data_IF_150699620298
#
_entry.id   IF_150699620298
#
_cell.length_a   1.000
_cell.length_b   1.000
_cell.length_c   1.000
_cell.angle_alpha   90.00
_cell.angle_beta   90.00
_cell.angle_gamma   90.00
#
_symmetry.space_group_name_H-M   'P 1'
#
loop_
_entity.id
_entity.type
_entity.pdbx_description
1 polymer ?
#
# COMPACT_ATOMS: atom_id res chain seq x y z
N UNK A 1 -12.99 -1.92 -0.50
CA UNK A 1 -11.83 -2.05 0.74
C UNK A 1 -10.97 -2.87 0.14
N UNK A 2 -9.37 -2.65 -0.23
CA UNK A 2 -8.75 -3.31 -1.09
C UNK A 2 -8.23 -3.84 -0.14
N UNK A 3 -6.97 -5.20 -0.06
CA UNK A 3 -6.70 -6.34 0.98
C UNK A 3 -4.64 -6.07 0.27
N UNK A 4 -4.22 -5.96 1.95
CA UNK A 4 -2.86 -5.37 1.23
C UNK A 4 -1.62 -6.10 1.81
N UNK A 5 -2.06 -6.31 3.36
CA UNK A 5 -1.59 -7.63 4.18
C UNK A 5 -2.71 -7.98 5.32
N UNK A 6 -2.05 -9.03 6.12
CA UNK A 6 -3.39 -9.60 7.08
C UNK A 6 -3.54 -8.55 7.84
N UNK A 7 -2.55 -7.04 8.19
CA UNK A 7 -2.53 -6.36 9.46
C UNK A 7 -2.79 -5.28 8.59
N UNK A 8 -2.95 -4.56 6.92
CA UNK A 8 -2.92 -3.53 6.62
C UNK A 8 -4.24 -3.51 5.20
N UNK A 9 -4.85 -2.63 5.45
CA UNK A 9 -5.53 -2.59 4.32
C UNK A 9 -5.72 -0.62 3.60
N UNK A 10 -6.53 -1.04 2.44
CA UNK A 10 -6.36 0.70 2.01
C UNK A 10 -7.61 0.76 1.06
N UNK A 11 -8.11 2.02 1.12
CA UNK A 11 -9.04 2.40 0.56
C UNK A 11 -8.84 3.29 -0.54
N UNK A 12 -9.17 3.58 -1.97
CA UNK A 12 -8.83 3.97 -2.75
C UNK A 12 -10.39 4.74 -3.31
N UNK A 13 -9.97 6.24 -3.75
CA UNK A 13 -10.69 7.42 -4.61
C UNK A 13 -9.96 7.42 -5.80
N UNK A 14 -11.01 7.87 -6.61
CA UNK A 14 -10.40 8.39 -7.69
C UNK A 14 -10.24 7.06 -9.39
N UNK A 15 -9.51 6.96 -10.01
CA UNK A 15 -9.54 5.73 -11.29
C UNK A 15 -9.57 4.93 -10.57
N UNK A 16 -10.64 4.11 -11.01
CA UNK A 16 -11.03 2.39 -10.06
C UNK A 16 -9.98 1.45 -10.47
N UNK A 17 -9.61 1.61 -11.60
CA UNK A 17 -8.49 0.64 -12.39
C UNK A 17 -7.33 1.11 -11.79
N UNK A 18 -6.82 2.28 -11.97
CA UNK A 18 -5.54 2.46 -11.13
C UNK A 18 -5.73 2.49 -9.55
N UNK A 19 -6.56 2.58 -8.80
CA UNK A 19 -6.80 1.97 -7.53
C UNK A 19 -6.24 0.51 -7.16
N UNK A 20 -7.25 -0.29 -7.98
CA UNK A 20 -7.10 -2.11 -7.97
C UNK A 20 -5.41 -1.85 -8.06
N UNK A 21 -5.27 -1.57 -9.74
CA UNK A 21 -4.09 -2.21 -10.03
C UNK A 21 -2.58 -1.62 -8.89
N UNK A 22 -2.50 -0.35 -8.73
CA UNK A 22 -1.94 0.03 -7.27
C UNK A 22 -1.54 -0.47 -6.41
N UNK A 23 -2.85 -1.12 -6.14
CA UNK A 23 -3.12 -1.95 -4.69
C UNK A 23 -2.32 -3.08 -4.95
N UNK A 24 -2.66 -3.77 -5.86
CA UNK A 24 -2.54 -5.23 -6.38
C UNK A 24 -0.89 -5.12 -6.19
N UNK A 25 -0.09 -4.12 -7.18
CA UNK A 25 1.18 -4.19 -6.90
C UNK A 25 1.71 -3.73 -5.72
N UNK A 26 1.13 -3.35 -5.20
CA UNK A 26 1.79 -2.67 -3.51
C UNK A 26 1.68 -3.79 -2.34
N UNK A 27 0.46 -4.61 -3.33
CA UNK A 27 0.09 -6.38 -2.14
C UNK A 27 1.24 -6.69 -2.41
N UNK A 28 1.46 -7.34 -3.63
CA UNK A 28 2.97 -8.42 -4.09
C UNK A 28 3.96 -8.06 -3.51
N UNK A 29 4.55 -6.53 -3.75
CA UNK A 29 5.18 -6.07 -3.18
C UNK A 29 6.00 -6.05 -1.75
N UNK A 30 5.05 -6.04 -1.09
CA UNK A 30 4.73 -5.97 0.45
C UNK A 30 5.16 -7.70 0.89
N UNK A 31 4.38 -8.80 0.41
CA UNK A 31 4.39 -10.33 0.22
C UNK A 31 5.81 -10.53 0.11
N UNK A 32 6.46 -10.25 -1.05
CA UNK A 32 7.73 -10.20 -0.95
C UNK A 32 8.53 -9.74 -0.04
N UNK A 33 8.29 -8.53 0.20
CA UNK A 33 9.49 -7.61 1.02
C UNK A 33 9.23 -8.73 2.53
N UNK A 34 7.81 -8.74 3.07
CA UNK A 34 8.13 -10.08 4.12
C UNK A 34 8.70 -11.41 4.15
N UNK A 35 8.26 -11.89 2.86
CA UNK A 35 9.37 -12.90 2.85
C UNK A 35 10.98 -12.94 2.68
N UNK A 36 11.46 -11.84 2.19
CA UNK A 36 13.26 -11.40 1.95
C UNK A 36 13.24 -11.08 3.59
N UNK A 37 12.86 -10.29 4.39
CA UNK A 37 13.08 -9.94 5.74
C UNK A 37 12.56 -10.92 6.93
N UNK A 38 11.93 -11.89 6.30
CA UNK A 38 11.08 -12.78 7.51
C UNK A 38 10.55 -12.39 8.51
N UNK A 39 10.13 -10.61 8.46
CA UNK A 39 9.25 -9.96 9.34
C UNK A 39 8.05 -9.66 9.09
N UNK A 40 7.31 -9.05 9.91
CA UNK A 40 5.86 -8.45 9.79
C UNK A 40 5.95 -7.11 9.03
N UNK A 41 4.91 -6.59 7.67
CA UNK A 41 5.24 -5.53 6.96
C UNK A 41 4.66 -4.60 8.30
N UNK A 42 5.13 -3.16 7.96
CA UNK A 42 4.76 -2.21 8.46
C UNK A 42 3.94 -1.52 7.54
N UNK A 43 3.11 -0.54 7.87
CA UNK A 43 2.42 0.59 7.47
C UNK A 43 3.31 1.71 6.67
N UNK A 44 4.36 2.18 7.55
CA UNK A 44 5.30 3.34 6.89
C UNK A 44 5.76 2.74 5.66
N UNK A 45 5.55 1.27 5.38
CA UNK A 45 7.11 0.43 4.24
C UNK A 45 5.60 0.58 2.83
N UNK A 46 4.68 0.03 3.37
CA UNK A 46 3.26 0.53 2.26
C UNK A 46 3.01 1.66 1.65
N UNK A 47 3.08 2.47 2.92
CA UNK A 47 3.05 4.41 2.33
C UNK A 47 4.10 4.62 1.33
N UNK A 48 5.47 4.24 1.99
CA UNK A 48 6.57 4.70 1.18
C UNK A 48 6.49 4.29 -0.34
N UNK A 49 6.41 2.64 -0.15
CA UNK A 49 6.01 2.04 -1.93
C UNK A 49 5.18 3.05 -2.58
N UNK A 50 4.33 3.50 -1.94
CA UNK A 50 2.85 3.89 -2.75
C UNK A 50 2.88 5.59 -3.09
N UNK A 51 4.01 6.97 -1.82
CA UNK A 51 4.63 7.54 -2.66
C UNK A 51 5.36 8.05 -3.66
N UNK A 52 6.73 7.21 -3.55
CA UNK A 52 7.23 6.76 -4.30
C UNK A 52 6.65 6.31 -5.81
N UNK A 53 5.55 5.25 -6.13
CA UNK A 53 5.36 5.07 -6.83
C UNK A 53 4.19 6.36 -8.11
N UNK A 54 3.03 7.04 -6.92
CA UNK A 54 2.33 8.10 -7.11
C UNK A 54 3.12 9.36 -7.83
N UNK A 55 4.15 9.54 -7.34
CA UNK A 55 5.31 10.50 -7.26
C UNK A 55 5.99 10.18 -8.63
N UNK A 56 6.52 9.02 -9.45
CA UNK A 56 6.88 8.91 -10.33
C UNK A 56 6.20 8.95 -11.39
N UNK A 57 4.75 8.51 -11.13
CA UNK A 57 3.65 9.01 -12.28
C UNK A 57 3.56 10.15 -12.56
N UNK A 58 4.06 11.34 -12.03
CA UNK A 58 3.72 12.55 -11.67
C UNK A 58 2.14 13.10 -11.92
N UNK A 59 1.38 12.52 -11.15
CA UNK A 59 -0.22 12.88 -10.64
C UNK A 59 -1.29 12.18 -12.21
N UNK A 60 -0.47 11.36 -13.29
CA UNK A 60 -1.14 10.51 -14.08
C UNK A 60 -1.84 9.58 -13.39
N UNK A 61 -1.22 9.08 -12.48
CA UNK A 61 -2.07 7.78 -11.85
C UNK A 61 -2.85 8.42 -11.11
N UNK A 62 -4.72 8.47 -11.21
CA UNK A 62 -5.39 9.32 -10.46
C UNK A 62 -6.14 8.33 -9.56
N UNK A 63 -4.98 7.95 -8.73
CA UNK A 63 -5.68 7.49 -7.29
C UNK A 63 -5.24 8.11 -5.79
N UNK A 64 -6.36 8.59 -5.51
CA UNK A 64 -6.28 8.93 -3.84
C UNK A 64 -6.59 7.72 -2.80
N UNK A 65 -5.29 7.47 -2.25
CA UNK A 65 -5.41 6.09 -1.13
C UNK A 65 -5.43 6.42 0.24
N UNK A 66 -6.09 6.10 0.99
CA UNK A 66 -6.01 5.78 2.22
C UNK A 66 -5.64 4.86 2.87
N UNK A 67 -4.82 4.70 3.55
CA UNK A 67 -3.89 2.90 4.38
C UNK A 67 -4.09 3.14 5.57
N UNK A 68 -4.62 2.47 6.28
CA UNK A 68 -5.01 2.13 7.54
C UNK A 68 -4.04 0.21 7.95
N UNK A 69 -3.62 0.28 8.98
CA UNK A 69 -3.57 -1.02 9.61
C UNK A 69 -2.60 -1.04 11.14
N UNK A 70 -2.68 -1.94 11.57
CA UNK A 70 -1.69 -1.91 12.55
C UNK A 70 -0.06 -2.92 12.64
N UNK A 71 1.01 -2.07 12.79
CA UNK A 71 2.21 -2.62 12.63
C UNK A 71 2.75 -3.02 14.87
N UNK A 72 3.98 -3.28 14.55
CA UNK A 72 4.94 -3.37 15.97
C UNK A 72 4.89 -2.46 16.46
N UNK A 73 4.57 -1.16 16.11
CA UNK A 73 4.65 0.09 16.41
C UNK A 73 3.50 0.86 17.04
N UNK A 74 2.41 0.28 16.30
CA UNK A 74 1.12 0.43 16.82
C UNK A 74 0.30 1.07 15.59
N UNK A 75 -1.24 1.29 15.89
CA UNK A 75 -2.13 1.49 15.08
C UNK A 75 -1.54 2.73 14.15
N UNK A 76 -1.59 2.65 12.65
CA UNK A 76 -1.39 4.09 12.20
C UNK A 76 -2.58 4.02 10.84
N UNK A 77 -2.65 5.24 10.59
CA UNK A 77 -3.67 5.61 9.49
C UNK A 77 -3.04 6.76 8.59
#
# INVERSE_FOLDING_TARGET
IHYITESIRCCGAGTAADTEFVTNLISSNMEMHALTHGRKPRVVTAMTMLKQYLFKYQGHVGAALVLGGVDSTGPNL
#
